data_IF_435064676967
#
_entry.id   IF_435064676967
#
_cell.length_a   1.000
_cell.length_b   1.000
_cell.length_c   1.000
_cell.angle_alpha   90.00
_cell.angle_beta   90.00
_cell.angle_gamma   90.00
#
_symmetry.space_group_name_H-M   'P 1'
#
loop_
_entity.id
_entity.type
_entity.pdbx_description
1 polymer ?
#
# COMPACT_ATOMS: atom_id res chain seq x y z
N UNK A 1 -17.61 -67.88 18.35
CA UNK A 1 -17.54 -67.32 17.56
C UNK A 1 -17.08 -66.26 17.75
N UNK A 2 -15.64 -65.91 18.08
CA UNK A 2 -15.56 -63.97 18.58
C UNK A 2 -14.88 -63.32 17.11
N UNK A 3 -15.89 -62.50 16.81
CA UNK A 3 -15.31 -61.21 15.91
C UNK A 3 -15.09 -60.32 16.15
N UNK A 4 -13.69 -60.00 15.75
CA UNK A 4 -12.59 -59.16 16.44
C UNK A 4 -13.14 -57.85 15.57
N UNK A 5 -13.57 -56.61 15.67
CA UNK A 5 -13.25 -55.46 14.90
C UNK A 5 -12.18 -55.16 15.42
N UNK A 6 -11.53 -54.87 13.90
CA UNK A 6 -10.68 -53.94 13.88
C UNK A 6 -10.91 -52.06 13.87
N UNK A 7 -10.41 -51.37 14.77
CA UNK A 7 -10.37 -50.13 14.24
C UNK A 7 -9.21 -49.94 13.63
N UNK A 8 -9.80 -49.35 12.57
CA UNK A 8 -8.60 -48.09 11.99
C UNK A 8 -8.53 -46.54 12.12
N UNK A 9 -7.50 -45.97 12.42
CA UNK A 9 -7.34 -44.53 13.66
C UNK A 9 -6.89 -44.11 11.90
N UNK A 10 -7.79 -43.42 11.13
CA UNK A 10 -7.27 -42.58 9.71
C UNK A 10 -6.48 -41.17 10.79
N UNK A 11 -4.99 -40.75 10.74
CA UNK A 11 -4.45 -39.87 10.99
C UNK A 11 -4.45 -39.13 10.00
N UNK A 12 -5.69 -37.86 9.71
CA UNK A 12 -5.09 -36.98 9.16
C UNK A 12 -4.00 -35.85 9.06
N UNK A 13 -3.08 -35.99 8.83
CA UNK A 13 -1.61 -35.04 8.77
C UNK A 13 -2.26 -33.96 7.61
N UNK A 14 -2.85 -33.15 8.92
CA UNK A 14 -2.86 -31.62 8.31
C UNK A 14 -1.53 -31.03 7.86
N UNK A 15 -0.61 -30.65 6.73
CA UNK A 15 0.28 -30.18 6.97
C UNK A 15 -0.62 -28.67 6.51
N UNK A 16 0.50 -27.49 7.93
CA UNK A 16 0.56 -26.75 7.33
C UNK A 16 1.27 -25.91 6.70
N UNK A 17 0.46 -25.41 5.75
CA UNK A 17 1.49 -24.62 4.51
C UNK A 17 1.95 -23.71 5.18
N UNK A 18 2.87 -23.23 5.59
CA UNK A 18 2.88 -21.99 6.37
C UNK A 18 3.47 -20.76 5.06
N UNK A 19 2.74 -20.18 5.22
CA UNK A 19 2.74 -18.60 4.31
C UNK A 19 3.80 -18.51 3.67
N UNK A 20 4.68 -18.42 2.62
CA UNK A 20 6.14 -17.95 2.28
C UNK A 20 6.14 -16.50 2.38
N UNK A 21 7.06 -15.92 3.45
CA UNK A 21 7.21 -14.34 3.25
C UNK A 21 6.92 -14.23 1.33
N UNK A 22 6.50 -13.13 1.36
CA UNK A 22 6.74 -12.13 -0.42
C UNK A 22 8.20 -12.19 -0.46
N UNK A 23 8.44 -12.49 -2.02
CA UNK A 23 10.00 -11.99 -2.22
C UNK A 23 9.61 -10.84 -2.37
N UNK A 24 10.90 -9.71 -2.13
CA UNK A 24 10.71 -8.16 -2.56
C UNK A 24 10.73 -8.19 -3.97
N UNK A 25 10.50 -6.80 -4.56
CA UNK A 25 10.15 -6.52 -6.13
C UNK A 25 11.74 -6.29 -6.71
N UNK A 26 11.92 -6.36 -7.75
CA UNK A 26 12.87 -6.03 -8.61
C UNK A 26 13.02 -4.17 -8.25
N UNK A 27 14.12 -3.79 -7.90
CA UNK A 27 14.68 -2.28 -7.51
C UNK A 27 15.87 -2.10 -8.05
N UNK A 28 15.56 -0.90 -8.45
CA UNK A 28 16.95 0.13 -8.57
C UNK A 28 17.48 0.78 -7.38
N UNK A 29 16.91 1.24 -6.47
CA UNK A 29 17.69 2.97 -5.90
C UNK A 29 18.04 2.44 -4.59
N UNK A 30 16.22 1.23 -3.89
CA UNK A 30 17.14 0.58 -2.56
C UNK A 30 17.17 -1.16 -2.77
N UNK A 31 18.26 -1.28 -1.70
CA UNK A 31 18.14 -2.95 -1.39
C UNK A 31 17.18 -3.23 -0.48
N UNK A 32 16.00 -3.73 -0.30
CA UNK A 32 14.98 -4.39 0.38
C UNK A 32 16.11 -5.32 1.59
N UNK A 33 15.79 -5.15 2.92
CA UNK A 33 16.32 -5.62 3.90
C UNK A 33 15.67 -6.53 4.81
N UNK A 34 14.71 -6.18 5.27
CA UNK A 34 13.58 -6.93 6.33
C UNK A 34 12.11 -6.59 5.77
N UNK A 35 11.97 -7.22 6.06
CA UNK A 35 9.58 -7.61 5.62
C UNK A 35 9.29 -6.88 7.04
N UNK A 36 8.62 -5.79 6.67
CA UNK A 36 7.99 -5.20 7.77
C UNK A 36 6.35 -5.63 8.32
N UNK A 37 5.59 -5.22 6.84
CA UNK A 37 4.32 -6.21 6.95
C UNK A 37 4.20 -6.76 5.60
N UNK A 38 3.08 -7.49 5.59
CA UNK A 38 2.62 -8.21 4.17
C UNK A 38 1.16 -8.29 4.47
N UNK A 39 0.00 -7.56 4.08
CA UNK A 39 -1.10 -8.13 3.85
C UNK A 39 -2.01 -8.67 2.67
N UNK A 40 -2.71 -9.19 2.33
CA UNK A 40 -3.50 -9.94 1.54
C UNK A 40 -4.57 -9.50 1.52
N UNK A 41 -5.37 -8.63 2.54
CA UNK A 41 -6.58 -8.22 2.26
C UNK A 41 -7.75 -9.76 2.25
N UNK A 42 -7.11 -10.21 2.18
CA UNK A 42 -8.42 -11.76 1.60
C UNK A 42 -8.99 -12.20 2.65
N UNK A 43 -8.58 -11.54 4.27
CA UNK A 43 -9.41 -12.09 5.39
C UNK A 43 -10.17 -10.81 5.99
N UNK A 44 -11.56 -11.27 6.70
CA UNK A 44 -12.16 -9.78 7.21
C UNK A 44 -11.61 -8.95 8.23
N UNK A 45 -10.61 -10.08 8.82
CA UNK A 45 -9.78 -9.82 10.34
C UNK A 45 -8.80 -8.53 10.07
N UNK A 46 -8.33 -8.61 8.40
CA UNK A 46 -7.28 -7.29 8.35
C UNK A 46 -7.96 -6.04 8.49
N UNK A 47 -9.02 -5.81 8.51
CA UNK A 47 -9.36 -4.31 9.12
C UNK A 47 -9.91 -4.19 10.91
N UNK A 48 -9.96 -3.82 11.69
CA UNK A 48 -10.31 -3.58 12.81
C UNK A 48 -11.51 -2.60 12.53
N UNK A 49 -11.94 -2.78 13.92
CA UNK A 49 -13.42 -1.39 13.93
C UNK A 49 -13.14 0.03 13.56
N UNK A 50 -13.52 0.42 13.03
CA UNK A 50 -13.45 1.68 12.89
C UNK A 50 -12.33 2.54 13.22
N UNK A 51 -11.46 3.02 12.19
CA UNK A 51 -10.04 3.73 12.75
C UNK A 51 -8.92 2.83 13.54
N UNK A 52 -9.67 1.53 14.10
CA UNK A 52 -8.24 0.96 14.68
C UNK A 52 -7.46 -0.13 13.78
N UNK A 53 -6.70 -0.87 14.43
CA UNK A 53 -6.07 -1.92 13.49
C UNK A 53 -6.48 -2.74 13.52
N UNK A 54 -6.66 -3.72 12.10
CA UNK A 54 -6.86 -5.00 12.12
C UNK A 54 -5.54 -5.80 12.67
N UNK A 55 -5.73 -7.38 12.56
CA UNK A 55 -5.25 -8.36 12.83
C UNK A 55 -3.29 -8.17 12.67
N UNK A 56 -3.36 -7.77 11.02
CA UNK A 56 -2.03 -7.45 10.54
C UNK A 56 -1.45 -6.00 10.83
N UNK A 57 -2.12 -5.18 11.98
CA UNK A 57 -1.68 -3.91 11.89
C UNK A 57 -2.08 -2.88 11.23
N UNK A 58 -2.78 -2.90 9.66
CA UNK A 58 -3.31 -1.96 8.89
C UNK A 58 -4.86 -1.31 9.47
N UNK A 59 -4.65 -0.12 9.42
CA UNK A 59 -6.26 0.70 9.50
C UNK A 59 -6.80 1.18 8.01
N UNK A 60 -8.19 0.56 8.09
CA UNK A 60 -9.23 1.81 7.33
C UNK A 60 -9.60 2.83 8.44
N UNK A 61 -8.60 3.84 8.22
CA UNK A 61 -8.46 5.35 9.13
C UNK A 61 -9.57 6.16 8.58
N UNK A 62 -10.01 6.39 7.35
CA UNK A 62 -11.02 7.03 6.75
C UNK A 62 -11.65 6.29 5.14
N UNK A 63 -13.09 6.77 5.21
CA UNK A 63 -13.80 6.47 4.65
C UNK A 63 -14.29 4.75 5.29
N UNK A 64 -14.95 4.03 4.30
CA UNK A 64 -15.63 2.29 4.77
C UNK A 64 -14.08 1.25 3.89
N UNK A 65 -13.57 0.64 4.59
CA UNK A 65 -13.34 -0.46 4.15
C UNK A 65 -13.79 -1.99 4.75
N UNK A 66 -13.70 -2.68 4.05
CA UNK A 66 -14.43 -3.89 3.66
C UNK A 66 -13.34 -4.72 2.75
N UNK A 67 -13.74 -6.36 3.28
CA UNK A 67 -13.29 -6.88 2.09
C UNK A 67 -14.01 -7.69 1.20
N UNK A 68 -13.86 -7.44 0.02
CA UNK A 68 -14.78 -8.25 -1.15
C UNK A 68 -14.18 -8.96 -2.32
N UNK A 69 -14.40 -9.91 -1.82
CA UNK A 69 -13.64 -10.71 -3.20
C UNK A 69 -12.36 -11.24 -2.78
N UNK A 70 -12.17 -11.07 -1.91
CA UNK A 70 -10.35 -11.53 -1.83
C UNK A 70 -9.49 -10.12 -1.71
N UNK A 71 -9.80 -8.89 -1.75
CA UNK A 71 -9.14 -7.78 -1.63
C UNK A 71 -9.89 -6.73 -0.20
N UNK A 72 -8.94 -5.99 -0.22
CA UNK A 72 -9.44 -4.33 -0.07
C UNK A 72 -10.43 -3.74 -0.70
N UNK A 73 -11.55 -3.40 -0.46
CA UNK A 73 -12.51 -2.37 -0.92
C UNK A 73 -12.79 -1.16 -0.46
N UNK A 74 -12.65 0.10 -1.15
CA UNK A 74 -13.26 1.20 -0.03
C UNK A 74 -14.34 1.71 -0.81
N UNK A 75 -14.52 2.66 -0.03
CA UNK A 75 -16.02 3.82 -0.14
C UNK A 75 -15.71 4.79 0.31
N UNK A 76 -14.99 6.24 -0.33
CA UNK A 76 -14.73 7.56 0.05
C UNK A 76 -15.96 7.49 1.09
N UNK A 77 -15.45 8.59 2.34
CA UNK A 77 -16.24 9.34 3.21
C UNK A 77 -17.05 10.29 2.53
N UNK A 78 -18.06 10.60 2.30
CA UNK A 78 -19.07 11.23 1.97
C UNK A 78 -19.52 12.77 2.55
N UNK A 79 -19.81 13.48 2.07
CA UNK A 79 -20.04 15.15 2.42
C UNK A 79 -20.10 15.24 4.02
N UNK A 80 -19.78 16.12 5.16
CA UNK A 80 -19.98 16.15 6.42
C UNK A 80 -19.69 17.98 7.17
N UNK A 81 -20.48 18.25 8.11
CA UNK A 81 -19.76 19.43 8.56
C UNK A 81 -18.53 20.01 8.45
N UNK A 82 -17.93 18.51 9.14
CA UNK A 82 -16.18 18.82 9.23
C UNK A 82 -15.58 18.47 7.96
N UNK A 83 -15.97 17.89 6.48
CA UNK A 83 -15.54 17.75 5.03
C UNK A 83 -16.66 17.98 4.07
N UNK A 84 -17.00 19.16 4.13
CA UNK A 84 -17.84 19.68 2.60
C UNK A 84 -18.14 18.89 1.71
N UNK A 85 -16.88 18.58 1.22
CA UNK A 85 -16.93 18.13 0.17
C UNK A 85 -16.36 16.27 0.35
N UNK A 86 -16.35 15.79 1.30
CA UNK A 86 -16.40 14.26 2.05
C UNK A 86 -14.74 14.39 1.63
N UNK A 87 -14.01 12.74 1.94
CA UNK A 87 -13.04 12.48 2.05
C UNK A 87 -12.07 11.71 1.22
N UNK A 88 -11.03 11.51 0.80
CA UNK A 88 -10.42 10.35 -0.22
C UNK A 88 -10.61 9.20 1.09
N UNK A 89 -10.88 7.78 0.47
CA UNK A 89 -10.62 6.84 1.42
C UNK A 89 -9.15 6.45 1.92
N UNK A 90 -8.93 6.14 3.11
CA UNK A 90 -7.53 6.10 3.71
C UNK A 90 -7.18 4.67 4.18
N UNK A 91 -6.66 3.94 3.88
CA UNK A 91 -6.01 2.75 4.68
C UNK A 91 -4.56 2.99 4.55
N UNK A 92 -3.92 2.57 6.18
CA UNK A 92 -2.27 2.83 6.74
C UNK A 92 -1.80 1.75 7.88
N UNK A 93 -0.64 1.93 7.26
CA UNK A 93 -0.35 1.23 8.52
C UNK A 93 1.12 1.85 8.90
N UNK A 94 1.10 1.82 10.50
CA UNK A 94 2.49 2.72 11.02
C UNK A 94 3.57 1.77 11.13
N UNK A 95 4.45 2.63 10.69
CA UNK A 95 5.99 2.10 10.70
C UNK A 95 7.04 3.36 11.15
N UNK A 96 8.25 3.02 10.96
CA UNK A 96 9.31 4.01 11.28
C UNK A 96 10.20 3.84 10.41
N UNK A 97 9.81 4.64 9.18
CA UNK A 97 11.29 3.79 7.70
C UNK A 97 12.16 4.97 7.86
N UNK A 98 13.35 4.98 6.86
CA UNK A 98 13.84 5.89 6.82
C UNK A 98 14.12 5.39 4.97
N UNK A 99 14.50 4.17 4.41
CA UNK A 99 14.04 4.34 2.91
C UNK A 99 13.21 2.72 3.21
N UNK A 100 12.62 2.46 2.19
CA UNK A 100 11.55 1.63 1.86
C UNK A 100 11.33 1.46 0.70
N UNK A 101 10.92 -0.31 0.89
CA UNK A 101 10.20 -0.62 -0.65
C UNK A 101 8.89 -0.66 -0.50
N UNK A 102 7.94 -0.71 -1.15
CA UNK A 102 6.22 -1.10 -1.49
C UNK A 102 6.35 -2.07 -2.60
N UNK A 103 5.13 -3.22 -2.32
CA UNK A 103 5.07 -3.79 -3.49
C UNK A 103 3.62 -3.82 -3.21
N UNK A 104 2.60 -4.39 -4.43
CA UNK A 104 1.25 -4.28 -4.14
C UNK A 104 0.27 -4.74 -5.37
N UNK A 105 -0.91 -4.66 -5.36
CA UNK A 105 -1.85 -4.73 -6.50
C UNK A 105 -2.97 -4.17 -5.85
N UNK A 106 -3.79 -3.26 -7.74
CA UNK A 106 -4.73 -2.82 -7.36
C UNK A 106 -5.35 -3.03 -8.53
N UNK A 107 -6.67 -2.27 -8.27
CA UNK A 107 -7.53 -2.35 -9.59
C UNK A 107 -8.63 -1.10 -9.04
N UNK A 108 -8.93 -0.39 -10.00
CA UNK A 108 -9.77 0.99 -10.04
C UNK A 108 -11.04 0.60 -9.55
N UNK A 109 -11.53 -0.09 -10.76
CA UNK A 109 -13.31 -0.34 -10.61
C UNK A 109 -13.91 1.28 -11.25
N UNK A 110 -14.91 1.51 -10.45
CA UNK A 110 -15.46 2.69 -10.79
C UNK A 110 -14.74 3.93 -10.06
N UNK A 111 -13.63 3.46 -9.27
CA UNK A 111 -12.87 4.43 -8.56
C UNK A 111 -12.38 5.66 -9.69
N UNK A 112 -12.29 6.81 -9.76
CA UNK A 112 -11.43 8.05 -10.86
C UNK A 112 -10.15 8.17 -10.02
N UNK A 113 -9.71 7.28 -8.80
CA UNK A 113 -8.24 7.61 -8.46
C UNK A 113 -8.16 6.55 -7.58
N UNK A 114 -6.68 5.89 -7.37
CA UNK A 114 -5.99 5.84 -6.30
C UNK A 114 -4.30 6.19 -6.00
N UNK A 115 -4.23 5.65 -4.72
CA UNK A 115 -2.45 6.00 -4.43
C UNK A 115 -2.33 5.58 -3.77
N UNK A 116 -0.57 5.48 -3.41
CA UNK A 116 -0.08 4.78 -2.71
C UNK A 116 0.77 6.28 -1.90
N UNK A 117 0.67 6.17 -0.61
CA UNK A 117 1.09 7.05 0.25
C UNK A 117 2.02 7.46 1.33
N UNK A 118 2.97 8.04 1.61
CA UNK A 118 3.79 8.04 2.56
C UNK A 118 3.33 9.35 3.69
N UNK A 119 3.68 9.71 5.09
CA UNK A 119 3.14 10.20 6.19
C UNK A 119 4.86 10.51 7.08
N UNK A 120 5.21 11.93 7.23
CA UNK A 120 6.61 11.96 8.22
C UNK A 120 6.12 11.46 9.67
N UNK A 121 6.94 11.03 10.02
CA UNK A 121 6.97 10.39 11.61
C UNK A 121 7.17 11.87 12.74
N UNK A 122 7.27 12.69 12.26
CA UNK A 122 7.60 14.11 13.14
C UNK A 122 6.08 14.63 13.61
N UNK A 123 5.48 14.83 12.44
CA UNK A 123 3.85 15.26 12.76
C UNK A 123 3.14 13.54 11.89
N UNK A 124 2.72 12.88 12.81
CA UNK A 124 2.09 11.65 11.84
C UNK A 124 1.14 12.21 11.19
N UNK A 125 0.07 13.30 11.04
CA UNK A 125 -0.95 13.83 10.39
C UNK A 125 0.34 14.54 8.94
N UNK A 126 0.86 14.83 8.91
CA UNK A 126 1.58 15.33 7.70
C UNK A 126 1.87 14.54 6.81
N UNK A 127 1.45 14.77 5.61
CA UNK A 127 1.76 14.41 4.49
C UNK A 127 3.18 14.44 4.32
N UNK A 128 3.89 13.39 3.32
CA UNK A 128 5.25 13.64 2.74
C UNK A 128 4.91 13.38 1.23
N UNK A 129 4.80 12.40 0.88
CA UNK A 129 4.47 12.41 -0.73
C UNK A 129 3.58 11.37 -1.15
N UNK A 130 2.94 11.12 -2.42
CA UNK A 130 2.37 9.86 -3.00
C UNK A 130 2.46 10.09 -4.51
N UNK A 131 2.15 8.70 -5.18
CA UNK A 131 2.21 8.09 -6.03
C UNK A 131 0.95 8.15 -6.57
N UNK A 132 -0.08 9.06 -7.54
CA UNK A 132 -1.47 8.77 -7.86
C UNK A 132 -1.47 8.12 -9.03
N UNK A 133 -2.66 7.38 -8.93
CA UNK A 133 -2.30 6.74 -10.48
C UNK A 133 -4.38 6.92 -11.30
N UNK A 134 -4.29 7.52 -12.15
CA UNK A 134 -6.07 7.51 -12.65
C UNK A 134 -5.92 6.46 -14.13
N UNK A 135 -6.86 6.49 -14.74
CA UNK A 135 -7.11 5.61 -15.90
C UNK A 135 -6.04 6.18 -17.03
N UNK A 136 -5.93 7.59 -16.76
CA UNK A 136 -5.25 8.33 -17.84
C UNK A 136 -3.84 9.10 -17.80
N UNK A 137 -3.60 8.84 -16.63
CA UNK A 137 -1.93 9.27 -15.79
C UNK A 137 -1.57 8.89 -14.83
N UNK A 138 -0.35 9.04 -14.37
CA UNK A 138 0.26 8.99 -13.05
C UNK A 138 1.24 9.76 -12.78
N UNK A 139 0.88 10.02 -11.45
CA UNK A 139 2.34 11.00 -11.57
C UNK A 139 2.86 11.00 -9.86
N UNK A 140 3.73 11.61 -9.34
CA UNK A 140 4.25 11.77 -8.17
C UNK A 140 4.22 13.21 -7.63
N UNK A 141 4.06 13.49 -6.43
CA UNK A 141 3.67 14.43 -5.51
C UNK A 141 4.00 14.79 -4.49
N UNK A 142 5.17 15.44 -4.19
CA UNK A 142 5.52 16.03 -3.10
C UNK A 142 4.46 16.38 -1.95
N UNK A 143 4.21 16.18 -0.78
CA UNK A 143 2.81 17.18 -0.01
C UNK A 143 3.42 17.28 1.07
N UNK A 144 2.64 18.40 2.01
CA UNK A 144 3.15 18.93 3.20
C UNK A 144 1.78 19.50 3.73
N UNK A 145 2.02 19.77 5.20
CA UNK A 145 1.15 20.34 5.88
C UNK A 145 0.12 19.23 6.04
N UNK A 146 -1.08 19.51 7.45
CA UNK A 146 -2.38 18.66 7.99
C UNK A 146 -3.48 19.56 7.03
N UNK A 147 -4.49 18.68 7.24
CA UNK A 147 -5.96 18.97 7.18
C UNK A 147 -5.82 20.14 5.56
N UNK A 148 -6.39 21.25 6.27
CA UNK A 148 -7.23 22.52 5.40
C UNK A 148 -5.23 22.96 4.47
N UNK A 149 -4.78 22.88 6.01
CA UNK A 149 -3.32 23.44 5.28
C UNK A 149 -2.08 22.74 4.32
N UNK A 150 -2.75 21.43 3.87
CA UNK A 150 -1.90 20.66 3.14
C UNK A 150 -2.14 20.85 1.42
N UNK A 151 -0.55 21.34 1.42
CA UNK A 151 -0.04 21.92 0.29
C UNK A 151 0.37 20.20 -1.21
N UNK A 152 0.11 20.39 -1.90
CA UNK A 152 0.55 19.31 -3.03
C UNK A 152 1.46 20.11 -4.16
N UNK A 153 1.81 19.37 -4.48
CA UNK A 153 3.28 19.41 -5.43
C UNK A 153 3.56 18.52 -6.65
N UNK A 154 2.89 18.54 -7.27
CA UNK A 154 3.23 17.65 -8.93
C UNK A 154 4.59 18.19 -8.89
N UNK A 155 5.22 16.75 -8.80
CA UNK A 155 7.31 16.83 -9.47
C UNK A 155 7.64 16.49 -10.72
N UNK A 156 6.35 15.49 -11.33
CA UNK A 156 6.19 14.76 -12.34
C UNK A 156 4.77 13.97 -12.95
N UNK A 157 4.58 13.75 -14.10
CA UNK A 157 3.56 12.85 -14.87
C UNK A 157 3.62 12.74 -15.93
N UNK A 158 3.23 10.88 -15.73
CA UNK A 158 3.10 10.73 -17.39
C UNK A 158 1.81 10.28 -17.65
N UNK A 159 1.40 10.42 -19.06
CA UNK A 159 0.25 9.94 -20.06
C UNK A 159 0.38 8.62 -19.66
N UNK A 160 -0.48 7.65 -19.39
CA UNK A 160 -0.63 6.19 -19.52
C UNK A 160 -2.24 5.76 -19.63
N UNK A 161 -2.48 4.53 -20.33
CA UNK A 161 -4.11 4.06 -20.55
C UNK A 161 -3.97 2.95 -19.55
N UNK A 162 -4.44 2.81 -18.54
CA UNK A 162 -4.59 1.60 -17.30
C UNK A 162 -6.10 1.26 -17.84
N UNK A 163 -6.13 -0.29 -17.92
CA UNK A 163 -7.55 -0.46 -17.66
C UNK A 163 -8.23 -0.45 -16.09
N UNK A 164 -9.40 0.01 -15.64
CA UNK A 164 -10.07 0.69 -14.12
C UNK A 164 -10.21 -0.89 -14.11
N UNK A 165 -10.78 -2.05 -14.92
CA UNK A 165 -11.37 -3.43 -14.71
C UNK A 165 -10.49 -4.13 -14.26
N UNK A 166 -8.70 -4.25 -15.11
CA UNK A 166 -8.42 -4.81 -14.48
C UNK A 166 -6.98 -4.70 -13.23
N UNK A 167 -6.69 -6.14 -13.24
CA UNK A 167 -5.68 -5.98 -11.79
C UNK A 167 -4.10 -5.39 -12.24
N UNK A 168 -3.67 -4.59 -11.51
CA UNK A 168 -2.46 -3.72 -11.81
C UNK A 168 -1.77 -3.70 -10.70
N UNK A 169 -0.26 -4.42 -10.83
CA UNK A 169 1.09 -4.39 -10.47
C UNK A 169 1.61 -2.82 -9.83
N UNK A 170 1.93 -2.80 -8.85
CA UNK A 170 2.96 -1.24 -8.31
C UNK A 170 3.50 -1.81 -7.37
N UNK A 171 5.15 -1.61 -7.87
CA UNK A 171 6.36 -1.03 -6.85
C UNK A 171 6.59 0.00 -6.20
N UNK A 172 6.91 0.76 -4.92
CA UNK A 172 7.39 1.70 -4.96
C UNK A 172 8.70 1.70 -4.24
N UNK A 173 9.85 2.44 -4.86
CA UNK A 173 11.03 2.69 -3.71
C UNK A 173 11.04 4.08 -3.41
N UNK A 174 11.64 4.46 -2.33
CA UNK A 174 11.43 5.53 -1.72
C UNK A 174 12.93 5.28 -1.16
N UNK A 175 14.50 6.21 -1.71
CA UNK A 175 15.34 5.77 -1.32
C UNK A 175 16.18 7.52 -1.16
N UNK A 176 16.36 7.61 0.41
CA UNK A 176 16.76 9.51 0.02
C UNK A 176 16.06 9.86 -0.21
N UNK A 177 16.31 10.89 -1.55
CA UNK A 177 15.80 12.10 -1.54
C UNK A 177 14.74 11.52 -2.96
N UNK A 178 14.83 10.16 -3.14
CA UNK A 178 14.00 10.02 -4.81
C UNK A 178 13.49 9.06 -4.44
N UNK A 179 11.95 8.68 -4.88
CA UNK A 179 10.90 8.34 -5.49
C UNK A 179 10.82 7.65 -6.41
N UNK A 180 10.67 6.28 -6.81
CA UNK A 180 10.30 5.73 -8.46
C UNK A 180 9.07 5.04 -8.10
N UNK A 181 8.10 4.57 -8.94
CA UNK A 181 6.85 4.06 -8.74
C UNK A 181 7.27 3.03 -10.18
N UNK A 182 6.95 1.87 -10.12
CA UNK A 182 6.53 0.99 -11.10
C UNK A 182 5.26 0.49 -11.55
N UNK A 183 4.38 0.99 -11.88
CA UNK A 183 2.97 0.38 -12.41
C UNK A 183 2.88 -0.55 -13.57
N UNK A 184 3.23 -1.67 -13.74
CA UNK A 184 3.02 -2.80 -15.04
C UNK A 184 5.08 -2.66 -15.65
N UNK A 185 4.51 -1.84 -17.03
CA UNK A 185 5.54 -1.52 -17.86
C UNK A 185 6.27 -0.54 -17.62
N UNK A 186 5.05 0.65 -16.81
CA UNK A 186 5.02 2.37 -16.38
C UNK A 186 6.21 2.37 -15.26
N UNK A 187 6.80 3.19 -15.71
CA UNK A 187 7.69 3.82 -14.60
C UNK A 187 7.95 5.16 -14.62
N UNK A 188 7.98 5.71 -13.47
CA UNK A 188 8.04 7.29 -13.34
C UNK A 188 9.03 7.43 -12.06
N UNK A 189 9.66 8.49 -12.17
CA UNK A 189 10.41 8.70 -10.93
C UNK A 189 10.22 10.51 -11.11
N UNK A 190 10.49 10.85 -9.35
CA UNK A 190 11.00 12.19 -9.04
C UNK A 190 12.25 12.03 -7.60
N UNK A 191 12.57 13.74 -7.34
CA UNK A 191 13.43 14.04 -6.34
C UNK A 191 12.76 14.79 -5.62
N UNK A 192 13.33 15.07 -4.55
CA UNK A 192 12.67 15.95 -3.74
C UNK A 192 13.02 15.90 -2.34
N UNK A 193 13.97 16.80 -1.57
CA UNK A 193 14.28 16.99 -0.45
C UNK A 193 13.07 16.31 0.71
N UNK A 194 12.33 16.35 1.07
CA UNK A 194 11.49 15.78 1.61
C UNK A 194 11.24 14.44 2.01
N UNK A 195 11.83 14.20 0.47
CA UNK A 195 11.49 12.31 0.38
C UNK A 195 12.84 11.65 1.61
N UNK A 196 13.79 12.21 2.44
CA UNK A 196 14.44 11.90 3.08
C UNK A 196 13.60 11.83 4.50
N UNK A 197 12.59 12.73 4.89
CA UNK A 197 12.40 12.64 5.88
C UNK A 197 11.73 10.50 6.17
N UNK A 198 11.82 10.86 7.51
CA UNK A 198 11.34 9.66 8.32
C UNK A 198 9.64 9.28 7.71
N UNK A 199 9.23 8.29 7.22
CA UNK A 199 7.78 7.74 7.08
C UNK A 199 7.72 6.73 8.23
N UNK A 200 6.57 7.30 8.94
CA UNK A 200 5.85 7.09 10.15
C UNK A 200 4.89 6.42 9.67
N UNK A 201 4.21 6.25 8.67
CA UNK A 201 3.25 5.76 7.74
C UNK A 201 3.39 5.68 6.35
N UNK A 202 2.92 4.50 6.22
CA UNK A 202 2.58 4.13 4.83
C UNK A 202 1.27 3.43 4.10
N UNK A 203 0.49 4.05 3.28
CA UNK A 203 -0.50 3.32 3.01
C UNK A 203 -1.46 3.59 1.58
N UNK A 204 -2.64 3.11 1.05
CA UNK A 204 -3.43 3.47 0.35
C UNK A 204 -4.43 4.58 0.45
N UNK A 205 -4.91 5.11 -0.95
CA UNK A 205 -5.73 5.74 -0.63
C UNK A 205 -6.71 5.94 -1.91
N UNK A 206 -7.83 6.11 -1.85
CA UNK A 206 -9.13 6.25 -2.82
C UNK A 206 -9.95 6.97 -3.26
N UNK A 207 -10.50 7.63 -4.36
CA UNK A 207 -11.68 8.53 -4.05
C UNK A 207 -12.56 7.71 -4.98
N UNK A 208 -14.22 7.88 -4.56
CA UNK A 208 -15.22 7.64 -4.96
C UNK A 208 -15.43 6.08 -3.77
N UNK A 209 -15.82 5.42 -5.14
CA UNK A 209 -16.48 3.88 -4.86
C UNK A 209 -15.96 2.64 -6.01
N UNK A 210 -15.22 1.66 -5.05
CA UNK A 210 -15.17 0.66 -6.39
C UNK A 210 -13.26 0.34 -6.07
N UNK A 211 -12.64 0.55 -5.66
CA UNK A 211 -11.06 0.49 -6.20
C UNK A 211 -10.84 -0.59 -4.86
N UNK A 212 -10.15 -1.47 -5.15
CA UNK A 212 -9.70 -2.97 -4.84
C UNK A 212 -7.75 -2.64 -4.81
N UNK A 213 -8.16 -3.36 -3.52
CA UNK A 213 -5.94 -3.34 -3.33
C UNK A 213 -5.72 -5.14 -2.64
N UNK A 214 -4.84 -5.36 -3.14
CA UNK A 214 -4.65 -7.32 -2.59
C UNK A 214 -3.33 -6.92 -2.22
N UNK A 215 -2.56 -8.13 -1.57
CA UNK A 215 -1.04 -8.22 -1.50
C UNK A 215 0.09 -7.27 -1.66
N UNK A 216 -0.27 -6.57 -0.27
CA UNK A 216 0.41 -5.27 0.02
C UNK A 216 1.66 -6.12 0.91
N UNK A 217 3.11 -5.35 0.62
CA UNK A 217 4.03 -5.99 1.56
C UNK A 217 5.17 -4.64 1.28
N UNK A 218 5.56 -4.62 2.79
CA UNK A 218 5.89 -3.19 2.72
C UNK A 218 7.75 -3.73 3.43
N UNK A 219 9.30 -3.26 3.11
CA UNK A 219 10.25 -3.49 3.40
C UNK A 219 10.74 -2.39 3.75
N UNK A 220 11.42 -2.62 4.69
CA UNK A 220 12.83 -1.47 5.48
C UNK A 220 13.82 -1.77 4.09
N UNK A 221 14.71 -0.39 3.31
CA UNK A 221 15.34 -0.35 2.72
C UNK A 221 16.63 0.12 3.37
N UNK A 222 17.88 0.11 2.46
CA UNK A 222 19.19 0.85 2.49
C UNK A 222 19.26 1.16 0.70
N UNK A 223 20.15 2.94 0.84
CA UNK A 223 20.20 2.81 -0.59
C UNK A 223 21.01 1.58 -0.94
N UNK A 224 21.23 1.26 -2.36
CA UNK A 224 22.23 0.82 -2.96
C UNK A 224 23.17 1.28 -3.59
N UNK A 225 24.90 0.66 -3.23
CA UNK A 225 25.81 1.03 -3.36
C UNK A 225 25.92 1.17 -4.84
N UNK A 226 26.41 2.69 -4.95
CA UNK A 226 26.96 2.47 -6.84
C UNK A 226 27.88 1.56 -6.64
N UNK A 227 28.00 1.31 -8.25
CA UNK A 227 29.13 0.50 -8.52
C UNK A 227 30.64 1.17 -8.30
N UNK A 228 31.80 0.64 -8.15
CA UNK A 228 32.45 1.52 -7.89
C UNK A 228 33.18 1.60 -9.76
N UNK A 229 33.33 2.80 -9.70
CA UNK A 229 33.61 3.44 -11.09
C UNK A 229 35.55 2.45 -11.31
N UNK A 230 35.50 0.97 -11.80
CA UNK A 230 36.70 0.62 -12.44
C UNK A 230 37.78 1.88 -12.99
#
# INVERSE_FOLDING_TARGET
MHRTLAFVTLVCLTSLVQAENPAPPPTQLCQPIDLVTCEKFDQPAAFGEKGKPGANGWRGGIGQWSIVEGAAYEIQEGPSEKRPHGHEAVCEYVTDLGDLVLRGEFRLGDSPQVGFVCRDTNQPNHHLGRVVITPQAIWIQKMSGIAKETRKEELTRIKVDIDPTAWHTIAIEVCGDRWIARIDQHMIAAQHQRFQDRKGRVGMVARGEGAQFRNLAVWKATAKKKPSAE
#
